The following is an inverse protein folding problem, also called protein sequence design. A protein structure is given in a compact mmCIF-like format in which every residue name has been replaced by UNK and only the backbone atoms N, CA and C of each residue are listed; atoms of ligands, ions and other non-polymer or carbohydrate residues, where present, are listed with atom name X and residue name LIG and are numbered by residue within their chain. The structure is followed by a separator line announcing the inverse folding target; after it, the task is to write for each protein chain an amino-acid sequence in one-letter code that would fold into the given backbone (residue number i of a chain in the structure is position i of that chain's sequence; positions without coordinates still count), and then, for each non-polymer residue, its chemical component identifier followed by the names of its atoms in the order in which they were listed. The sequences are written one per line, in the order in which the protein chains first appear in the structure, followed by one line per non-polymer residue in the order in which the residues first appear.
data_IF_295108398208
#
_entry.id   IF_295108398208
#
_cell.length_a   1.000
_cell.length_b   1.000
_cell.length_c   1.000
_cell.angle_alpha   90.00
_cell.angle_beta   90.00
_cell.angle_gamma   90.00
#
_symmetry.space_group_name_H-M   'P 1'
#
loop_
_entity.id
_entity.type
_entity.pdbx_description
1 polymer ?
#
# COMPACT_ATOMS: atom_id res chain seq x y z
N UNK A 1 17.33 -18.86 -12.85
CA UNK A 1 15.75 -18.73 -11.65
C UNK A 1 15.37 -17.39 -11.40
N UNK A 2 14.88 -16.50 -12.42
CA UNK A 2 14.05 -15.25 -12.08
C UNK A 2 13.49 -15.34 -10.99
N UNK A 3 13.66 -15.40 -9.98
CA UNK A 3 12.21 -15.54 -8.81
C UNK A 3 11.70 -13.53 -8.89
N UNK A 4 10.79 -13.32 -9.46
CA UNK A 4 9.96 -12.47 -9.74
C UNK A 4 8.41 -13.16 -9.10
N UNK A 5 8.85 -12.38 -7.85
CA UNK A 5 7.66 -13.19 -6.87
C UNK A 5 6.17 -12.00 -7.47
N UNK A 6 6.32 -12.50 -8.89
CA UNK A 6 4.33 -11.96 -9.33
C UNK A 6 3.13 -12.23 -8.34
N UNK A 7 2.64 -10.96 -7.23
CA UNK A 7 1.49 -11.04 -7.01
C UNK A 7 0.63 -11.43 -8.55
N UNK A 8 -0.46 -12.43 -7.78
CA UNK A 8 -0.83 -12.44 -9.45
C UNK A 8 -1.96 -11.23 -9.54
N UNK A 9 -2.40 -11.01 -10.72
CA UNK A 9 -3.01 -9.25 -10.94
C UNK A 9 -4.46 -9.40 -10.19
N UNK A 10 -4.86 -10.94 -9.87
CA UNK A 10 -6.42 -10.42 -9.60
C UNK A 10 -6.10 -10.26 -8.01
N UNK A 11 -5.25 -10.70 -7.32
CA UNK A 11 -4.46 -10.64 -5.69
C UNK A 11 -4.19 -8.84 -5.82
N UNK A 12 -3.44 -8.47 -6.62
CA UNK A 12 -3.11 -6.94 -6.60
C UNK A 12 -4.41 -6.32 -6.61
N UNK A 13 -5.22 -6.45 -7.93
CA UNK A 13 -6.35 -5.87 -8.11
C UNK A 13 -7.19 -5.94 -6.52
N UNK A 14 -7.30 -6.79 -5.73
CA UNK A 14 -8.36 -7.27 -4.73
C UNK A 14 -7.99 -6.42 -3.79
N UNK A 15 -6.14 -6.57 -3.62
CA UNK A 15 -5.37 -5.39 -2.33
C UNK A 15 -6.23 -4.08 -2.48
N UNK A 16 -5.89 -3.66 -3.95
CA UNK A 16 -6.18 -2.34 -4.26
C UNK A 16 -7.78 -1.92 -4.02
N UNK A 17 -8.54 -2.73 -4.38
CA UNK A 17 -10.32 -2.82 -4.20
C UNK A 17 -10.13 -2.42 -2.45
N UNK A 18 -10.02 -3.30 -1.39
CA UNK A 18 -9.75 -3.26 -0.54
C UNK A 18 -9.56 -1.89 -0.01
N UNK A 19 -8.31 -1.36 -0.28
CA UNK A 19 -7.50 -0.07 -0.07
C UNK A 19 -8.62 0.83 -0.34
N UNK A 20 -9.02 0.71 -1.57
CA UNK A 20 -10.09 2.11 -2.10
C UNK A 20 -11.28 1.83 -1.16
N UNK A 21 -11.57 1.21 -0.77
CA UNK A 21 -12.92 1.47 0.13
C UNK A 21 -12.64 1.76 1.71
N UNK A 22 -11.24 2.10 2.27
CA UNK A 22 -10.35 1.95 3.26
C UNK A 22 -10.49 3.97 3.60
N UNK A 23 -11.07 4.21 2.83
CA UNK A 23 -10.76 5.93 2.66
C UNK A 23 -9.44 6.43 3.03
N UNK A 24 -8.17 6.25 2.76
CA UNK A 24 -7.07 6.71 3.16
C UNK A 24 -6.75 7.57 4.01
N UNK A 25 -6.96 7.54 6.00
CA UNK A 25 -6.62 8.68 6.60
C UNK A 25 -5.32 9.68 6.22
N UNK A 26 -4.28 8.98 5.64
CA UNK A 26 -3.83 10.01 4.52
C UNK A 26 -3.90 10.91 3.72
N UNK A 27 -5.04 10.69 2.99
CA UNK A 27 -5.47 11.73 1.98
C UNK A 27 -6.26 12.87 2.67
N UNK A 28 -6.58 12.77 3.78
CA UNK A 28 -7.03 13.89 4.40
C UNK A 28 -6.06 14.56 5.52
N UNK A 29 -4.78 14.02 5.91
CA UNK A 29 -3.87 14.57 6.75
C UNK A 29 -3.65 13.99 7.83
N UNK A 30 -4.64 13.65 8.25
CA UNK A 30 -5.20 12.63 9.79
C UNK A 30 -3.74 11.90 10.14
N UNK A 31 -2.71 11.29 9.58
CA UNK A 31 -2.06 10.02 9.41
C UNK A 31 -1.37 10.08 8.33
N UNK A 32 0.33 9.83 9.47
CA UNK A 32 1.21 9.81 8.10
C UNK A 32 1.11 8.52 7.22
N UNK A 33 1.46 8.61 6.03
CA UNK A 33 1.49 7.74 5.05
C UNK A 33 2.33 6.45 5.67
N UNK A 34 3.33 6.78 6.06
CA UNK A 34 4.35 5.27 6.28
C UNK A 34 3.85 4.66 7.55
N UNK A 35 2.96 5.02 8.28
CA UNK A 35 2.16 4.53 10.15
C UNK A 35 1.20 4.18 9.26
N UNK A 36 0.24 4.31 7.91
CA UNK A 36 -0.75 3.94 7.28
C UNK A 36 -0.88 2.43 6.44
N UNK A 37 0.57 2.96 6.04
CA UNK A 37 0.81 1.28 5.12
C UNK A 37 1.52 0.80 6.51
N UNK A 38 2.22 0.60 7.24
CA UNK A 38 2.21 -0.19 8.32
C UNK A 38 0.89 -0.95 8.96
N UNK A 39 0.01 0.36 9.35
CA UNK A 39 -1.35 -0.48 10.13
C UNK A 39 -2.01 -1.69 8.98
N UNK A 40 -1.46 -1.44 7.63
CA UNK A 40 -2.29 -2.58 6.92
C UNK A 40 -1.98 -3.87 7.34
N UNK A 41 -0.89 -3.52 8.00
CA UNK A 41 0.00 -5.56 8.10
C UNK A 41 -1.36 -6.50 9.02
N UNK A 42 -2.26 -5.51 9.90
CA UNK A 42 -3.19 -5.98 10.41
C UNK A 42 -4.25 -6.12 9.75
N UNK A 43 -4.44 -5.56 8.61
CA UNK A 43 -5.53 -6.40 7.79
C UNK A 43 -4.83 -7.40 6.73
N UNK A 44 -3.97 -8.04 6.81
CA UNK A 44 -3.14 -9.04 5.68
C UNK A 44 -3.11 -7.70 4.79
N UNK A 45 -2.19 -6.76 4.70
CA UNK A 45 -2.22 -6.13 3.52
C UNK A 45 -0.36 -5.99 3.45
N UNK A 46 0.69 -6.36 2.71
CA UNK A 46 1.66 -5.89 2.76
C UNK A 46 1.69 -4.06 3.02
N UNK A 47 2.90 -3.57 3.68
CA UNK A 47 3.08 -2.25 3.92
C UNK A 47 3.20 -1.85 1.92
N UNK A 48 4.58 -2.53 1.22
CA UNK A 48 4.58 -2.85 0.31
C UNK A 48 3.16 -1.97 -0.70
N UNK A 49 2.44 -2.90 -0.76
CA UNK A 49 1.23 -2.84 -1.49
C UNK A 49 0.33 -1.99 -1.53
N UNK A 50 0.33 -1.02 -0.07
CA UNK A 50 -0.44 -0.11 0.57
C UNK A 50 0.48 1.26 -0.02
N UNK A 51 2.17 1.20 -0.12
CA UNK A 51 2.73 1.94 -0.46
C UNK A 51 2.59 1.95 -2.07
N UNK A 52 2.58 1.25 -2.97
CA UNK A 52 2.63 1.02 -4.04
C UNK A 52 1.09 1.46 -4.92
N UNK A 53 -0.01 1.16 -3.88
CA UNK A 53 -1.33 2.36 -4.35
C UNK A 53 -1.58 3.61 -4.09
N UNK A 54 -0.97 3.92 -2.30
CA UNK A 54 -0.76 5.33 -2.26
C UNK A 54 0.15 6.03 -3.48
N UNK A 55 1.51 5.70 -4.22
CA UNK A 55 2.16 6.16 -5.16
C UNK A 55 1.69 6.54 -6.39
N UNK A 56 0.71 5.33 -6.54
CA UNK A 56 -0.11 5.00 -8.01
C UNK A 56 -1.02 5.72 -8.14
N UNK A 57 -2.05 5.93 -7.53
CA UNK A 57 -3.61 6.67 -7.00
C UNK A 57 -3.44 8.21 -6.89
N UNK A 58 -2.39 8.24 -5.58
CA UNK A 58 -2.08 9.45 -5.23
C UNK A 58 -1.07 10.20 -5.57
N UNK A 59 -0.21 9.68 -5.89
CA UNK A 59 1.33 10.46 -5.54
C UNK A 59 2.34 10.37 -4.93
N UNK A 60 2.10 9.58 -3.58
CA UNK A 60 2.38 9.61 -1.92
C UNK A 60 3.77 8.45 -2.32
N UNK A 61 4.83 9.18 -2.56
CA UNK A 61 5.97 8.11 -2.24
C UNK A 61 6.03 7.82 -0.86
N UNK A 62 6.47 6.55 -0.57
CA UNK A 62 6.81 6.13 0.98
C UNK A 62 7.70 4.72 0.87
N UNK A 63 7.96 4.82 -0.38
CA UNK A 63 8.90 3.29 -0.44
C UNK A 63 10.32 3.84 0.05
N UNK A 64 10.57 4.74 -0.03
CA UNK A 64 11.86 5.08 0.81
C UNK A 64 11.75 5.27 2.19
N UNK A 65 10.69 5.74 3.08
CA UNK A 65 10.58 5.34 4.18
C UNK A 65 10.42 3.96 4.70
N UNK A 66 10.23 3.00 3.58
CA UNK A 66 9.73 1.58 3.98
C UNK A 66 11.43 0.48 4.15
N UNK A 67 12.58 1.47 3.50
CA UNK A 67 13.72 0.19 3.25
C UNK A 67 14.43 1.08 4.39
N UNK A 68 14.08 1.56 5.57
CA UNK A 68 15.15 1.86 6.36
C UNK A 68 15.01 0.56 7.94
#
# INVERSE_FOLDING_TARGET
MNSNRYVSDDLQQHIESELATLTPPVLDGRMEPLQWCQDMISRCISPESAAAYLKRYHGIDVTNALSC
#
